data_IF_199551105739
#
_entry.id   IF_199551105739
#
_cell.length_a   1.000
_cell.length_b   1.000
_cell.length_c   1.000
_cell.angle_alpha   90.00
_cell.angle_beta   90.00
_cell.angle_gamma   90.00
#
_symmetry.space_group_name_H-M   'P 1'
#
loop_
_entity.id
_entity.type
_entity.pdbx_description
1 polymer ?
#
# COMPACT_ATOMS: atom_id res chain seq x y z
N UNK A 1 10.15 6.38 6.02
CA UNK A 1 10.10 7.82 6.08
C UNK A 1 10.84 8.62 4.13
N UNK A 2 11.47 8.02 3.68
CA UNK A 2 11.61 8.96 2.14
C UNK A 2 10.56 9.09 1.37
N UNK A 3 9.59 7.77 1.52
CA UNK A 3 8.76 7.85 0.40
C UNK A 3 7.27 8.50 0.65
N UNK A 4 6.89 9.00 1.95
CA UNK A 4 6.17 10.15 2.81
C UNK A 4 6.27 11.11 2.37
N UNK A 5 8.08 11.48 2.67
CA UNK A 5 7.90 12.87 1.90
C UNK A 5 7.85 13.19 0.84
N UNK A 6 8.25 12.02 -0.28
CA UNK A 6 8.33 12.08 -1.60
C UNK A 6 6.98 12.64 -1.83
N UNK A 7 5.69 11.98 -1.24
CA UNK A 7 4.38 12.05 -1.48
C UNK A 7 3.82 13.84 -1.17
N UNK A 8 4.18 13.82 -0.01
CA UNK A 8 3.81 14.89 0.60
C UNK A 8 4.88 16.41 -0.52
N UNK A 9 5.63 16.25 -1.37
CA UNK A 9 6.40 16.87 -1.94
C UNK A 9 5.64 17.00 -3.50
N UNK A 10 5.07 15.77 -3.85
CA UNK A 10 4.09 15.62 -5.10
C UNK A 10 2.90 15.81 -4.51
N UNK A 11 1.94 16.14 -3.76
CA UNK A 11 1.39 16.32 -3.66
C UNK A 11 1.02 17.50 -3.06
N UNK A 12 0.58 18.64 -3.32
CA UNK A 12 0.49 19.83 -2.59
C UNK A 12 -1.01 19.91 -1.92
N UNK A 13 -1.99 19.27 -1.85
CA UNK A 13 -3.30 19.35 -1.20
C UNK A 13 -3.03 18.37 0.28
N UNK A 14 -4.32 18.94 1.29
CA UNK A 14 -4.14 17.77 2.30
C UNK A 14 -4.40 16.38 1.91
N UNK A 15 -3.16 15.45 2.65
CA UNK A 15 -3.13 14.33 2.20
C UNK A 15 -3.53 13.12 3.55
N UNK A 16 -4.48 12.77 3.04
CA UNK A 16 -5.21 11.60 4.03
C UNK A 16 -4.53 10.47 3.89
N UNK A 17 -3.68 9.90 4.72
CA UNK A 17 -2.92 8.49 4.46
C UNK A 17 -3.57 7.20 5.52
N UNK A 18 -4.31 6.28 4.99
CA UNK A 18 -4.87 5.13 5.41
C UNK A 18 -3.79 4.17 5.48
N UNK A 19 -3.30 3.81 6.95
CA UNK A 19 -2.61 2.50 7.25
C UNK A 19 -2.98 1.42 7.91
N UNK A 20 -2.92 0.18 7.16
CA UNK A 20 -3.31 -1.07 8.32
C UNK A 20 -2.79 -1.06 9.61
N UNK A 21 -2.96 -1.73 10.68
CA UNK A 21 -2.54 -1.83 11.92
C UNK A 21 -1.58 -2.27 12.31
N UNK A 22 -0.22 -2.18 11.55
CA UNK A 22 1.02 -3.72 11.49
C UNK A 22 2.07 -2.55 12.43
N UNK A 23 2.70 -3.30 13.36
CA UNK A 23 2.98 -2.80 14.81
C UNK A 23 4.47 -1.91 13.69
N UNK A 24 4.87 -1.92 12.63
CA UNK A 24 5.99 -0.87 11.76
C UNK A 24 5.26 0.56 11.47
N UNK A 25 3.98 0.56 11.32
CA UNK A 25 3.24 2.15 11.10
C UNK A 25 3.12 2.73 12.35
N UNK A 26 3.38 1.72 13.66
CA UNK A 26 2.74 2.56 14.93
C UNK A 26 4.37 3.05 15.33
N UNK A 27 5.26 2.94 14.56
CA UNK A 27 6.53 3.50 15.43
C UNK A 27 6.58 4.94 15.47
N UNK A 28 7.40 5.24 16.45
CA UNK A 28 7.54 6.59 16.73
C UNK A 28 7.97 7.71 15.45
N UNK A 29 9.35 7.05 14.38
CA UNK A 29 9.07 7.84 13.36
C UNK A 29 8.17 8.01 12.59
N UNK A 30 7.44 7.37 12.33
CA UNK A 30 5.99 7.35 11.48
C UNK A 30 5.22 8.40 12.27
N UNK A 31 4.90 8.23 13.44
CA UNK A 31 3.99 9.23 14.27
C UNK A 31 4.67 10.60 14.07
N UNK A 32 5.89 10.65 14.48
CA UNK A 32 6.74 12.15 14.41
C UNK A 32 6.90 12.38 13.06
N UNK A 33 6.62 11.92 11.94
CA UNK A 33 6.15 12.26 10.45
C UNK A 33 5.35 12.95 10.26
N UNK A 34 4.57 12.20 10.72
CA UNK A 34 2.74 12.84 10.56
C UNK A 34 2.78 14.02 11.36
N UNK A 35 3.16 14.26 12.56
CA UNK A 35 3.12 15.47 13.29
C UNK A 35 4.18 16.41 12.80
N UNK A 36 4.96 16.43 12.27
CA UNK A 36 5.70 17.67 11.61
C UNK A 36 4.98 18.04 10.09
N UNK A 37 4.64 17.17 9.35
CA UNK A 37 4.08 17.71 7.85
C UNK A 37 2.77 17.73 7.26
N UNK A 38 2.23 17.93 8.79
CA UNK A 38 0.38 18.35 8.39
C UNK A 38 -0.36 16.91 8.00
N UNK A 39 0.86 15.62 8.05
CA UNK A 39 -0.11 14.64 7.29
C UNK A 39 -1.04 13.71 8.29
N UNK A 40 -2.50 13.89 7.76
CA UNK A 40 -3.52 12.90 9.10
C UNK A 40 -3.43 11.76 8.58
N UNK A 41 -3.16 10.66 9.39
CA UNK A 41 -3.13 9.67 9.51
C UNK A 41 -4.22 8.96 10.10
N UNK A 42 -4.64 7.78 8.99
CA UNK A 42 -6.19 6.92 9.67
C UNK A 42 -5.36 5.57 10.04
N UNK A 43 -5.78 4.90 10.86
CA UNK A 43 -5.65 3.72 11.07
C UNK A 43 -7.07 2.61 10.94
N UNK A 44 -6.94 1.39 10.09
CA UNK A 44 -8.08 0.40 10.12
C UNK A 44 -8.02 0.18 11.06
N UNK A 45 -9.82 -0.33 11.53
CA UNK A 45 -9.60 -1.56 12.89
C UNK A 45 -8.86 -2.74 12.35
N UNK A 46 -8.29 -3.03 13.73
CA UNK A 46 -7.50 -4.37 14.15
C UNK A 46 -8.38 -5.71 13.56
N UNK A 47 -7.76 -6.76 12.79
CA UNK A 47 -8.20 -7.51 11.96
C UNK A 47 -9.58 -7.71 10.88
N UNK A 48 -9.35 -6.13 10.30
CA UNK A 48 -10.38 -5.63 9.26
C UNK A 48 -9.47 -5.51 7.58
N UNK A 49 -9.29 -6.92 6.97
CA UNK A 49 -8.74 -6.59 5.81
C UNK A 49 -9.50 -6.05 4.93
N UNK A 50 -11.11 -6.71 5.32
CA UNK A 50 -11.90 -6.12 4.44
C UNK A 50 -12.62 -4.63 3.91
N UNK A 51 -11.50 -3.62 4.84
CA UNK A 51 -11.85 -2.83 4.73
C UNK A 51 -10.21 -1.67 4.04
N UNK A 52 -9.89 -2.56 3.72
CA UNK A 52 -8.34 -2.17 3.16
C UNK A 52 -8.44 -2.87 1.41
N UNK A 53 -8.18 -1.83 0.77
CA UNK A 53 -8.15 -1.62 -0.54
C UNK A 53 -7.01 -2.75 -1.19
N UNK A 54 -5.75 -2.37 -0.31
CA UNK A 54 -4.78 -3.35 -0.98
C UNK A 54 -4.84 -4.67 -1.35
N UNK A 55 -5.63 -5.35 -0.28
CA UNK A 55 -6.08 -6.65 -0.15
C UNK A 55 -6.29 -7.31 -1.74
N UNK A 56 -7.32 -6.28 -2.28
CA UNK A 56 -7.79 -6.51 -3.75
C UNK A 56 -6.37 -7.03 -4.80
N UNK A 57 -5.95 -5.54 -5.21
CA UNK A 57 -4.28 -5.43 -5.19
C UNK A 57 -3.63 -6.72 -5.29
N UNK A 58 -3.63 -7.40 -3.58
CA UNK A 58 -2.69 -8.90 -3.78
C UNK A 58 -3.55 -9.65 -4.00
N UNK A 59 -4.66 -10.16 -4.10
CA UNK A 59 -5.17 -11.18 -4.63
C UNK A 59 -5.07 -11.53 -6.33
N UNK A 60 -5.49 -10.11 -6.89
CA UNK A 60 -5.71 -10.00 -8.22
C UNK A 60 -3.37 -10.57 -8.50
N UNK A 61 -2.83 -9.88 -7.85
CA UNK A 61 -1.65 -10.12 -7.84
C UNK A 61 -0.97 -11.69 -7.70
N UNK A 62 -1.49 -12.21 -6.66
CA UNK A 62 -1.52 -13.52 -6.24
C UNK A 62 -2.13 -14.38 -7.04
N UNK A 63 -3.58 -14.11 -7.80
CA UNK A 63 -3.62 -15.03 -9.18
C UNK A 63 -3.15 -15.06 -9.95
N UNK A 64 -2.46 -13.68 -10.45
CA UNK A 64 -1.66 -13.69 -11.46
C UNK A 64 -0.22 -14.75 -11.56
N UNK A 65 0.27 -14.61 -10.61
CA UNK A 65 1.64 -14.98 -10.15
C UNK A 65 1.35 -17.01 -9.58
N UNK A 66 0.12 -17.53 -9.23
CA UNK A 66 -0.29 -18.37 -8.66
C UNK A 66 0.02 -19.86 -9.87
N UNK A 67 0.66 -20.70 -9.46
CA UNK A 67 1.33 -21.98 -10.08
C UNK A 67 1.97 -21.57 -11.12
N UNK A 68 2.60 -21.14 -10.48
CA UNK A 68 4.37 -20.97 -11.68
C UNK A 68 5.25 -20.77 -10.82
N UNK A 69 6.64 -21.59 -11.31
CA UNK A 69 7.66 -21.39 -10.97
C UNK A 69 8.73 -20.66 -11.74
N UNK A 70 9.76 -20.13 -11.01
CA UNK A 70 10.20 -18.78 -11.77
C UNK A 70 11.82 -19.57 -11.04
N UNK A 71 12.30 -19.29 -12.03
CA UNK A 71 13.95 -19.99 -11.63
C UNK A 71 14.97 -19.00 -11.56
N UNK A 72 14.91 -17.80 -11.18
CA UNK A 72 15.48 -16.85 -10.95
C UNK A 72 14.25 -15.80 -10.15
N UNK A 73 15.20 -14.91 -9.16
CA UNK A 73 14.79 -13.22 -9.03
C UNK A 73 14.42 -12.06 -10.20
N UNK A 74 15.19 -12.08 -11.31
CA UNK A 74 14.62 -11.31 -12.42
C UNK A 74 13.18 -12.00 -13.10
N UNK A 75 13.58 -13.31 -12.86
CA UNK A 75 11.86 -14.04 -14.37
C UNK A 75 10.70 -13.57 -13.03
N UNK A 76 10.81 -13.10 -11.62
CA UNK A 76 9.93 -13.42 -10.92
C UNK A 76 9.64 -11.59 -10.88
N UNK A 77 10.65 -10.85 -10.54
CA UNK A 77 10.67 -9.73 -10.97
C UNK A 77 9.86 -8.77 -11.92
N UNK A 78 10.35 -9.42 -13.23
CA UNK A 78 9.34 -9.46 -14.37
C UNK A 78 8.07 -9.76 -14.74
N UNK A 79 7.69 -10.81 -13.93
CA UNK A 79 6.20 -11.50 -13.59
C UNK A 79 5.59 -10.24 -12.75
N UNK A 80 5.89 -9.96 -11.55
CA UNK A 80 5.55 -9.01 -11.05
C UNK A 80 5.31 -7.45 -11.68
N UNK A 81 6.06 -6.97 -12.22
CA UNK A 81 5.82 -6.21 -12.58
C UNK A 81 4.84 -5.94 -14.10
N UNK A 82 4.78 -6.92 -14.94
CA UNK A 82 3.97 -7.51 -15.52
C UNK A 82 2.27 -7.46 -15.53
N UNK A 83 2.33 -8.26 -14.19
CA UNK A 83 0.96 -8.31 -13.32
C UNK A 83 0.55 -7.24 -12.65
N UNK A 84 2.16 -6.12 -11.96
CA UNK A 84 1.07 -4.98 -11.84
C UNK A 84 0.72 -3.81 -12.79
N UNK A 85 1.13 -4.08 -14.25
CA UNK A 85 0.84 -3.03 -14.81
C UNK A 85 -0.68 -3.32 -15.34
N UNK A 86 -1.12 -4.84 -14.86
CA UNK A 86 -2.37 -4.79 -15.48
C UNK A 86 -3.52 -5.32 -14.80
N UNK A 87 -2.82 -4.35 -13.00
CA UNK A 87 -3.99 -4.61 -12.14
C UNK A 87 -5.03 -3.77 -12.18
N UNK A 88 -6.06 -3.79 -12.03
CA UNK A 88 -7.50 -3.24 -11.69
C UNK A 88 -7.40 -2.76 -10.62
N UNK A 89 -7.06 -0.74 -10.20
CA UNK A 89 -6.99 -0.63 -8.95
C UNK A 89 -8.73 0.10 -8.52
N UNK A 90 -8.71 -0.91 -7.27
CA UNK A 90 -10.17 -0.66 -6.65
C UNK A 90 -10.24 1.02 -6.07
N UNK A 91 -11.43 1.05 -6.13
CA UNK A 91 -12.11 2.19 -5.89
C UNK A 91 -12.35 2.07 -4.51
N UNK A 92 -11.44 3.50 -4.01
CA UNK A 92 -11.41 3.28 -2.67
C UNK A 92 -13.10 3.31 -2.17
N UNK A 93 -13.94 4.17 -2.84
CA UNK A 93 -15.62 4.47 -2.19
C UNK A 93 -15.96 3.18 -2.02
N UNK A 94 -15.29 1.60 -2.56
CA UNK A 94 -16.19 0.44 -2.08
C UNK A 94 -15.98 0.05 -0.67
N UNK A 95 -15.35 1.21 0.01
CA UNK A 95 -14.38 0.30 1.10
C UNK A 95 -15.33 1.40 2.65
N UNK A 96 -15.23 1.92 2.19
CA UNK A 96 -15.95 2.96 3.28
C UNK A 96 -17.53 3.72 2.52
#
# INVERSE_FOLDING_TARGET
KHFILALCKEFEDDLLVVLDGAPYFQASAVTDLAARDDLAFVTLPSYSPELNPVEECWRQLQAALSNRFFDSLDELTTAIDAALDQLSVPKVSNYF
#
